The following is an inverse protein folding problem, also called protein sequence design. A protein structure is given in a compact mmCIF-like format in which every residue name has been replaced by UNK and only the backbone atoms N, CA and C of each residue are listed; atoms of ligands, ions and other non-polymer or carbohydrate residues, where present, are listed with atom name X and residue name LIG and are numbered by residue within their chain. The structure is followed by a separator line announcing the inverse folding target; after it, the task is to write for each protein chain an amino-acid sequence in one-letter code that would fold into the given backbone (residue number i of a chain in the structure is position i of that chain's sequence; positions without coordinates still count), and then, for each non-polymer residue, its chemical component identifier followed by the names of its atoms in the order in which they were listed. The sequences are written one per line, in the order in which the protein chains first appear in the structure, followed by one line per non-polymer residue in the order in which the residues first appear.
data_IF_249723742043
#
_entry.id   IF_249723742043
#
_cell.length_a   1.000
_cell.length_b   1.000
_cell.length_c   1.000
_cell.angle_alpha   90.00
_cell.angle_beta   90.00
_cell.angle_gamma   90.00
#
_symmetry.space_group_name_H-M   'P 1'
#
loop_
_entity.id
_entity.type
_entity.pdbx_description
1 polymer ?
#
# COMPACT_ATOMS: atom_id res chain seq x y z
N UNK A 1 65.79 -34.51 11.67
CA UNK A 1 65.02 -33.40 10.74
C UNK A 1 64.29 -32.66 11.66
N UNK A 2 64.32 -31.53 11.57
CA UNK A 2 64.12 -30.02 12.26
C UNK A 2 62.29 -30.27 12.34
N UNK A 3 61.62 -29.99 13.54
CA UNK A 3 60.53 -29.93 13.68
C UNK A 3 59.79 -28.15 13.28
N UNK A 4 60.26 -27.64 12.15
CA UNK A 4 60.50 -26.52 11.91
C UNK A 4 59.78 -26.67 10.40
N UNK A 5 60.06 -28.03 10.02
CA UNK A 5 59.74 -28.24 8.48
C UNK A 5 58.09 -28.99 8.36
N UNK A 6 57.79 -29.63 9.65
CA UNK A 6 56.48 -30.20 10.17
C UNK A 6 55.74 -28.93 10.50
N UNK A 7 55.87 -28.12 10.81
CA UNK A 7 54.98 -27.25 11.28
C UNK A 7 54.75 -26.11 9.85
N UNK A 8 55.43 -26.03 9.00
CA UNK A 8 54.96 -25.06 7.77
C UNK A 8 54.53 -26.29 6.75
N UNK A 9 54.40 -27.37 7.05
CA UNK A 9 53.61 -28.17 6.16
C UNK A 9 52.05 -28.21 6.63
N UNK A 10 52.16 -28.21 7.97
CA UNK A 10 50.87 -28.47 8.64
C UNK A 10 50.00 -27.04 8.09
N UNK A 11 50.67 -25.82 8.62
CA UNK A 11 50.11 -24.52 8.05
C UNK A 11 49.49 -24.31 6.80
N UNK A 12 50.00 -25.05 5.66
CA UNK A 12 49.86 -24.98 4.81
C UNK A 12 48.77 -25.90 3.82
N UNK A 13 48.86 -27.00 4.94
CA UNK A 13 47.34 -27.74 4.64
C UNK A 13 46.40 -27.28 4.99
N UNK A 14 46.36 -26.75 6.43
CA UNK A 14 45.35 -25.77 7.13
C UNK A 14 45.13 -24.69 6.06
N UNK A 15 45.82 -23.78 5.67
CA UNK A 15 45.64 -22.64 5.03
C UNK A 15 44.94 -23.27 3.73
N UNK A 16 45.25 -24.37 2.65
CA UNK A 16 44.72 -24.73 1.77
C UNK A 16 43.46 -25.27 1.61
N UNK A 17 43.56 -25.89 3.10
CA UNK A 17 41.62 -26.73 3.11
C UNK A 17 40.53 -25.26 3.59
N UNK A 18 41.05 -24.26 4.44
CA UNK A 18 40.24 -23.53 5.07
C UNK A 18 39.80 -22.21 3.46
N UNK A 19 40.56 -22.39 2.27
CA UNK A 19 40.55 -21.50 1.03
C UNK A 19 39.25 -22.32 0.51
N UNK A 20 39.87 -23.57 0.05
CA UNK A 20 38.81 -24.47 -0.12
C UNK A 20 37.39 -24.79 0.53
N UNK A 21 37.21 -24.50 1.88
CA UNK A 21 36.08 -24.09 1.88
C UNK A 21 35.16 -23.22 1.95
N UNK A 22 36.08 -22.10 1.80
CA UNK A 22 35.45 -20.67 1.61
C UNK A 22 35.11 -20.41 0.39
N UNK A 23 35.62 -20.96 -0.77
CA UNK A 23 35.40 -20.95 -1.58
C UNK A 23 34.07 -22.03 -2.43
N UNK A 24 33.60 -22.97 -1.15
CA UNK A 24 32.30 -23.54 -1.54
C UNK A 24 30.99 -23.06 -0.66
N UNK A 25 31.24 -22.35 0.58
CA UNK A 25 30.37 -21.62 0.74
C UNK A 25 30.06 -19.75 0.27
N UNK A 26 30.62 -19.31 -1.17
CA UNK A 26 29.99 -18.40 -1.52
C UNK A 26 29.20 -18.36 -2.67
N UNK A 27 29.19 -20.14 -2.97
CA UNK A 27 28.44 -20.74 -4.49
C UNK A 27 27.16 -21.20 -3.94
N UNK A 28 26.49 -20.91 -3.07
CA UNK A 28 24.65 -21.54 -2.30
C UNK A 28 24.28 -20.51 -1.93
N UNK A 29 24.16 -19.14 -2.18
CA UNK A 29 23.34 -18.02 -1.85
C UNK A 29 22.06 -18.15 -3.10
N UNK A 30 21.08 -18.91 -2.52
CA UNK A 30 19.88 -19.06 -3.78
C UNK A 30 19.64 -17.39 -3.77
N UNK A 31 19.94 -16.68 -5.34
CA UNK A 31 19.13 -15.78 -5.70
C UNK A 31 17.70 -15.78 -5.35
N UNK A 32 16.78 -15.61 -4.69
CA UNK A 32 15.12 -15.73 -4.51
C UNK A 32 15.61 -14.18 -5.50
N UNK A 33 14.88 -14.57 -6.06
CA UNK A 33 14.07 -13.21 -7.14
C UNK A 33 13.10 -12.92 -6.12
N UNK A 34 12.59 -11.87 -5.49
CA UNK A 34 11.52 -11.48 -5.33
C UNK A 34 10.47 -11.55 -6.40
N UNK A 35 9.65 -12.02 -6.51
CA UNK A 35 8.66 -11.59 -7.31
C UNK A 35 8.40 -10.15 -7.67
N UNK A 36 8.26 -9.38 -8.37
CA UNK A 36 7.63 -8.18 -7.92
C UNK A 36 6.09 -7.89 -7.66
N UNK A 37 5.75 -7.77 -6.66
CA UNK A 37 4.25 -7.35 -6.18
C UNK A 37 3.18 -6.78 -7.19
N UNK A 38 2.43 -7.17 -7.63
CA UNK A 38 1.33 -7.44 -8.07
C UNK A 38 0.68 -6.07 -7.85
N UNK A 39 0.71 -5.03 -7.31
CA UNK A 39 -0.03 -3.66 -6.93
C UNK A 39 1.51 -2.42 -6.96
N UNK A 40 1.55 -1.44 -7.28
CA UNK A 40 1.89 -0.06 -6.75
C UNK A 40 1.60 0.85 -5.90
N UNK A 41 2.93 1.16 -5.18
CA UNK A 41 2.44 1.93 -3.92
C UNK A 41 3.59 3.29 -3.89
N UNK A 42 3.28 4.16 -3.70
CA UNK A 42 3.61 5.27 -3.65
C UNK A 42 3.77 6.52 -2.97
N UNK A 43 4.59 6.47 -1.71
CA UNK A 43 4.00 7.69 -0.43
C UNK A 43 5.09 8.67 -0.42
N UNK A 44 4.44 9.68 0.05
CA UNK A 44 4.76 10.72 0.36
C UNK A 44 4.58 11.39 1.76
N UNK A 45 5.36 11.83 2.47
CA UNK A 45 5.69 12.19 3.74
C UNK A 45 5.82 11.46 4.94
N UNK A 46 5.52 11.53 5.62
CA UNK A 46 6.00 10.48 7.55
C UNK A 46 6.42 9.22 6.98
N UNK A 47 7.15 8.42 7.39
CA UNK A 47 7.06 6.85 7.05
C UNK A 47 6.99 6.08 8.16
N UNK A 48 6.57 6.81 9.10
CA UNK A 48 5.81 6.18 10.31
C UNK A 48 4.55 6.19 10.57
N UNK A 49 3.66 5.63 10.63
CA UNK A 49 2.18 5.32 10.86
C UNK A 49 2.00 5.98 11.98
N UNK A 50 0.51 6.51 11.66
CA UNK A 50 0.37 7.39 12.75
C UNK A 50 -1.39 6.89 13.24
N UNK A 51 -1.97 6.80 14.71
CA UNK A 51 -3.45 6.96 14.21
C UNK A 51 -3.64 8.34 15.02
N UNK A 52 -4.88 8.74 14.36
CA UNK A 52 -5.35 9.78 14.32
C UNK A 52 -6.57 10.12 15.10
N UNK A 53 -7.26 11.08 15.49
CA UNK A 53 -9.41 10.87 15.78
C UNK A 53 -9.47 11.60 14.63
N UNK A 54 -10.51 10.54 13.80
CA UNK A 54 -11.21 11.23 12.74
C UNK A 54 -12.63 10.97 12.80
N UNK A 55 -13.14 12.09 12.13
CA UNK A 55 -14.47 12.57 11.88
C UNK A 55 -14.94 11.83 10.81
N UNK A 56 -16.38 10.98 10.83
CA UNK A 56 -17.02 10.51 9.67
C UNK A 56 -17.55 11.20 8.32
N UNK A 57 -17.13 11.68 7.20
CA UNK A 57 -17.62 12.52 5.89
C UNK A 57 -17.58 11.51 5.08
N UNK A 58 -18.54 11.75 3.90
CA UNK A 58 -18.62 10.92 2.25
C UNK A 58 -18.31 12.16 1.04
N UNK A 59 -17.43 11.93 0.14
CA UNK A 59 -17.53 12.93 -0.56
C UNK A 59 -17.86 12.03 -2.10
N UNK A 60 -18.68 12.47 -2.67
CA UNK A 60 -19.70 11.97 -3.72
C UNK A 60 -19.01 12.59 -4.81
N UNK A 61 -18.08 13.03 -5.68
CA UNK A 61 -17.85 13.78 -6.69
C UNK A 61 -18.01 12.71 -7.70
N UNK A 62 -18.90 13.75 -9.29
CA UNK A 62 -19.81 13.35 -10.08
C UNK A 62 -18.66 13.28 -11.38
N UNK A 63 -17.25 13.92 -11.15
CA UNK A 63 -16.51 13.68 -12.18
C UNK A 63 -15.99 15.65 -12.75
N UNK A 64 -14.90 15.39 -13.49
CA UNK A 64 -14.72 16.58 -13.67
C UNK A 64 -13.40 17.20 -13.42
N UNK A 65 -13.06 18.48 -12.86
CA UNK A 65 -12.27 18.79 -12.40
C UNK A 65 -12.26 18.74 -10.41
N UNK A 66 -11.18 18.53 -10.39
CA UNK A 66 -11.14 18.20 -8.75
C UNK A 66 -11.69 19.51 -7.61
N UNK A 67 -12.42 19.04 -6.50
CA UNK A 67 -13.24 20.14 -5.67
C UNK A 67 -11.98 20.17 -5.04
N UNK A 68 -11.00 21.28 -4.52
CA UNK A 68 -9.92 21.29 -3.49
C UNK A 68 -10.59 21.44 -2.39
N UNK A 69 -11.94 22.09 -1.84
CA UNK A 69 -12.36 22.60 -0.19
C UNK A 69 -12.67 20.89 -0.14
N UNK A 70 -13.12 19.62 -1.09
CA UNK A 70 -13.63 18.79 -0.64
C UNK A 70 -12.41 17.57 0.07
N UNK A 71 -10.96 17.80 -0.54
CA UNK A 71 -10.00 17.10 -0.07
C UNK A 71 -9.15 17.70 1.25
N UNK A 72 -9.06 19.02 1.09
CA UNK A 72 -9.22 20.18 2.42
C UNK A 72 -10.20 19.60 3.50
N UNK A 73 -11.08 19.61 3.49
CA UNK A 73 -12.39 18.94 4.61
C UNK A 73 -12.65 18.05 4.86
N UNK A 74 -11.45 16.49 4.21
CA UNK A 74 -11.71 15.53 4.11
C UNK A 74 -9.94 15.01 4.89
N UNK A 75 -9.41 16.03 4.76
CA UNK A 75 -7.90 16.17 5.62
C UNK A 75 -8.09 16.89 6.85
N UNK A 76 -9.07 17.33 7.16
CA UNK A 76 -9.52 18.03 8.36
C UNK A 76 -10.65 16.52 9.02
N UNK A 77 -11.24 16.57 8.73
CA UNK A 77 -11.71 14.89 9.01
C UNK A 77 -11.38 14.04 9.24
N UNK A 78 -10.06 13.35 8.78
CA UNK A 78 -8.87 12.58 8.68
C UNK A 78 -8.02 13.09 10.17
N UNK A 79 -8.33 14.32 11.28
CA UNK A 79 -7.14 14.42 12.07
C UNK A 79 -5.98 14.61 11.49
N UNK A 80 -5.66 14.69 10.45
CA UNK A 80 -4.49 14.87 9.40
C UNK A 80 -3.51 13.96 9.43
N UNK A 81 -4.51 12.82 9.26
CA UNK A 81 -3.45 11.20 9.79
C UNK A 81 -3.16 10.90 7.95
N UNK A 82 -2.80 9.33 8.06
CA UNK A 82 -2.33 9.25 6.82
C UNK A 82 -3.56 9.27 5.48
N UNK A 83 -3.42 10.09 4.36
CA UNK A 83 -4.41 10.25 2.98
C UNK A 83 -3.98 9.44 1.94
N UNK A 84 -4.72 8.28 1.38
CA UNK A 84 -4.44 6.96 1.01
C UNK A 84 -5.70 7.57 -0.72
N UNK A 85 -5.51 7.44 -1.48
CA UNK A 85 -5.98 7.65 -2.98
C UNK A 85 -5.62 5.53 -3.02
N UNK A 86 -6.77 5.22 -3.47
CA UNK A 86 -6.61 3.83 -3.87
C UNK A 86 -7.37 3.54 -5.51
N UNK A 87 -6.60 3.03 -6.24
CA UNK A 87 -6.84 3.23 -8.02
C UNK A 87 -6.61 1.67 -8.26
N UNK A 88 -7.25 1.60 -9.44
CA UNK A 88 -7.28 0.39 -10.37
C UNK A 88 -6.56 0.62 -11.48
N UNK A 89 -5.85 1.45 -11.90
CA UNK A 89 -4.80 1.92 -13.05
C UNK A 89 -4.37 3.00 -12.78
N UNK A 90 -3.10 3.45 -13.42
CA UNK A 90 -2.23 4.74 -14.27
C UNK A 90 -1.43 5.20 -12.98
N UNK A 91 -1.28 6.44 -12.24
CA UNK A 91 -0.23 6.74 -11.09
C UNK A 91 -0.41 7.85 -9.96
N UNK A 92 0.92 7.63 -9.58
CA UNK A 92 0.27 8.98 -8.17
C UNK A 92 0.15 10.39 -8.36
N UNK A 93 -0.27 10.79 -9.11
CA UNK A 93 -0.46 12.19 -9.62
C UNK A 93 -1.17 13.01 -8.94
N UNK A 94 -2.67 12.18 -7.69
CA UNK A 94 -3.03 12.69 -6.79
C UNK A 94 -2.14 13.25 -5.46
N UNK A 95 -1.25 12.49 -5.49
CA UNK A 95 -0.25 12.91 -4.08
C UNK A 95 0.18 14.04 -3.63
N UNK A 96 0.97 14.32 -4.91
CA UNK A 96 1.56 15.80 -4.52
C UNK A 96 0.42 17.06 -5.16
N UNK A 97 -0.10 16.87 -5.38
CA UNK A 97 -1.74 17.90 -5.20
C UNK A 97 -2.63 17.73 -3.83
N UNK A 98 -2.51 16.65 -3.40
CA UNK A 98 -3.38 16.63 -1.89
C UNK A 98 -2.00 16.64 -0.89
N UNK A 99 -1.27 16.79 -1.30
CA UNK A 99 -0.10 17.38 -0.34
C UNK A 99 0.31 18.76 0.00
N UNK A 100 0.37 19.26 -1.22
CA UNK A 100 -0.14 20.86 -1.21
C UNK A 100 -1.61 21.53 -0.35
N UNK A 101 -2.38 20.62 -0.88
CA UNK A 101 -3.99 21.40 0.16
C UNK A 101 -3.74 20.89 1.29
N UNK A 102 -3.36 19.40 1.72
CA UNK A 102 -3.15 19.48 2.91
C UNK A 102 -2.03 19.17 3.59
N UNK A 103 -1.51 20.36 3.84
CA UNK A 103 0.37 20.45 4.34
C UNK A 103 0.53 19.66 5.76
N UNK A 104 -0.07 19.58 6.57
CA UNK A 104 -0.52 19.40 7.70
C UNK A 104 -0.57 17.65 8.07
N UNK A 105 -0.72 16.83 6.72
CA UNK A 105 -1.50 15.31 6.83
C UNK A 105 0.24 14.55 7.17
N UNK A 106 -0.23 13.66 7.80
CA UNK A 106 0.99 12.94 8.73
C UNK A 106 1.75 12.00 6.96
N UNK A 107 0.84 11.34 6.28
CA UNK A 107 1.03 11.15 4.52
C UNK A 107 0.25 11.22 3.87
N UNK A 108 0.83 11.62 2.43
CA UNK A 108 -0.18 11.33 1.10
C UNK A 108 0.43 9.50 0.67
N UNK A 109 -0.30 8.86 0.47
CA UNK A 109 -0.29 7.93 -0.75
C UNK A 109 -1.23 7.47 -1.55
N UNK A 110 -0.40 6.99 -2.61
CA UNK A 110 -1.19 6.11 -3.94
C UNK A 110 -1.21 4.82 -4.01
N UNK A 111 -2.27 3.38 -3.72
CA UNK A 111 -2.04 2.46 -4.05
C UNK A 111 -2.94 2.02 -5.30
N UNK A 112 -1.86 1.71 -6.18
CA UNK A 112 -2.45 1.20 -7.33
C UNK A 112 -2.92 -0.72 -7.45
N UNK A 113 -4.19 -1.05 -7.52
CA UNK A 113 -4.71 -2.76 -7.47
C UNK A 113 -5.42 -2.96 -8.48
N UNK A 114 -4.43 -3.14 -9.49
CA UNK A 114 -4.88 -3.87 -10.99
C UNK A 114 -5.26 -5.10 -11.32
N UNK A 115 -4.95 -5.85 -10.01
CA UNK A 115 -5.47 -7.25 -10.04
C UNK A 115 -6.20 -8.01 -9.32
N UNK A 116 -7.12 -8.90 -8.86
CA UNK A 116 -7.14 -9.51 -8.27
C UNK A 116 -6.26 -10.55 -7.23
N UNK A 117 -4.85 -10.93 -7.04
CA UNK A 117 -4.24 -10.76 -6.90
C UNK A 117 -3.27 -9.98 -5.75
N UNK A 118 -3.42 -8.99 -6.39
CA UNK A 118 -3.35 -7.56 -5.61
C UNK A 118 -4.37 -7.21 -4.68
N UNK A 119 -5.23 -7.18 -4.78
CA UNK A 119 -6.49 -7.38 -4.29
C UNK A 119 -6.86 -8.46 -2.91
N UNK A 120 -6.09 -9.46 -2.80
CA UNK A 120 -5.49 -10.08 -1.67
C UNK A 120 -4.30 -9.98 -1.15
N UNK A 121 -4.00 -9.40 -1.55
CA UNK A 121 -2.09 -9.41 -0.84
C UNK A 121 -2.32 -8.21 0.67
N UNK A 122 -1.83 -8.89 1.42
CA UNK A 122 -1.55 -8.45 2.60
C UNK A 122 -1.40 -7.11 3.18
N UNK A 123 -0.10 -6.83 2.40
CA UNK A 123 0.36 -5.38 2.49
C UNK A 123 -0.86 -4.43 1.88
N UNK A 124 -1.14 -4.57 1.08
CA UNK A 124 -2.84 -3.78 0.40
C UNK A 124 -3.52 -3.63 1.12
N UNK A 125 -3.89 -5.00 2.09
CA UNK A 125 -5.17 -4.55 2.89
C UNK A 125 -4.73 -3.82 4.15
N UNK A 126 -3.36 -4.18 4.62
CA UNK A 126 -2.97 -3.38 6.18
C UNK A 126 -2.92 -2.29 5.74
N UNK A 127 -2.27 -1.59 4.02
CA UNK A 127 -1.99 0.00 3.99
C UNK A 127 -3.12 0.32 3.94
N UNK A 128 -4.73 0.07 3.71
CA UNK A 128 -6.17 0.28 3.70
C UNK A 128 -6.77 0.36 5.10
N UNK A 129 -6.37 -0.30 5.87
CA UNK A 129 -6.67 -0.44 7.22
C UNK A 129 -5.88 0.57 7.97
N UNK A 130 -4.26 1.05 7.71
CA UNK A 130 -4.21 2.05 8.33
C UNK A 130 -4.42 3.30 8.11
N UNK A 131 -4.82 3.66 6.84
CA UNK A 131 -4.99 5.33 6.28
C UNK A 131 -6.43 5.94 6.97
N UNK A 132 -6.57 6.81 7.59
CA UNK A 132 -7.50 7.97 8.21
C UNK A 132 -8.08 8.35 7.23
N UNK A 133 -7.68 8.76 6.17
CA UNK A 133 -8.77 9.13 4.69
C UNK A 133 -8.16 7.79 3.64
N UNK A 134 -9.70 7.80 3.17
CA UNK A 134 -9.49 7.52 1.80
C UNK A 134 -9.84 7.75 0.32
N UNK A 135 -9.20 7.86 -0.28
CA UNK A 135 -9.97 8.45 -1.84
C UNK A 135 -9.95 7.58 -2.88
N UNK A 136 -10.41 7.09 -3.63
CA UNK A 136 -11.25 6.43 -4.31
C UNK A 136 -11.06 7.09 -5.54
N UNK A 137 -10.25 7.00 -6.94
CA UNK A 137 -10.13 7.71 -7.92
C UNK A 137 -10.95 7.80 -8.98
N UNK A 138 -10.98 8.25 -9.65
CA UNK A 138 -11.71 7.93 -11.20
C UNK A 138 -10.76 6.94 -11.79
N UNK A 139 -11.31 6.61 -13.12
CA UNK A 139 -11.00 5.21 -14.01
C UNK A 139 -12.07 4.12 -14.47
N UNK A 140 -12.13 3.36 -15.22
CA UNK A 140 -13.17 2.25 -15.98
C UNK A 140 -13.72 1.84 -14.34
N UNK A 141 -14.79 1.58 -14.03
CA UNK A 141 -15.84 1.31 -13.43
C UNK A 141 -15.36 -0.30 -13.17
N UNK A 142 -15.00 -0.66 -14.52
CA UNK A 142 -15.11 -2.31 -14.78
C UNK A 142 -14.16 -3.09 -14.15
N UNK A 143 -13.08 -2.45 -14.05
CA UNK A 143 -11.67 -2.97 -13.42
C UNK A 143 -11.64 -2.81 -11.75
N UNK A 144 -12.79 -1.93 -11.29
CA UNK A 144 -12.89 -2.18 -9.47
C UNK A 144 -13.74 -3.48 -9.31
N UNK A 145 -15.09 -3.62 -10.17
CA UNK A 145 -16.16 -4.55 -10.20
C UNK A 145 -14.96 -6.03 -10.37
N UNK A 146 -14.44 -6.34 -11.23
CA UNK A 146 -13.63 -7.29 -11.83
C UNK A 146 -12.32 -7.73 -10.74
N UNK A 147 -11.78 -6.59 -9.86
CA UNK A 147 -10.71 -7.12 -9.21
C UNK A 147 -10.43 -6.91 -7.74
N UNK A 148 -11.91 -6.30 -7.20
CA UNK A 148 -11.81 -5.88 -5.88
C UNK A 148 -13.01 -6.45 -5.50
N UNK A 149 -14.12 -6.65 -6.08
CA UNK A 149 -15.07 -7.44 -5.56
C UNK A 149 -15.43 -8.50 -4.89
N UNK A 150 -15.73 -8.99 -3.78
CA UNK A 150 -15.29 -10.59 -3.05
C UNK A 150 -14.06 -10.54 -2.93
N UNK A 151 -13.33 -9.26 -2.82
CA UNK A 151 -11.98 -9.88 -2.28
C UNK A 151 -11.59 -8.91 -0.73
N UNK A 152 -10.60 -8.98 0.08
CA UNK A 152 -9.95 -8.39 1.13
C UNK A 152 -10.11 -7.25 0.69
N UNK A 153 -9.66 -6.68 0.18
CA UNK A 153 -9.98 -5.14 -0.07
C UNK A 153 -10.96 -4.43 -0.30
N UNK A 154 -11.99 -5.56 -0.57
CA UNK A 154 -13.75 -4.79 -0.74
C UNK A 154 -13.87 -4.69 1.25
N UNK A 155 -13.18 -5.90 1.46
CA UNK A 155 -14.06 -5.90 3.41
C UNK A 155 -13.11 -4.97 4.24
N UNK A 156 -11.67 -5.11 4.25
CA UNK A 156 -10.95 -3.40 4.47
C UNK A 156 -11.83 -2.27 4.00
N UNK A 157 -12.48 -1.79 2.78
CA UNK A 157 -13.20 -0.49 2.48
C UNK A 157 -14.50 -0.15 3.18
N UNK A 158 -15.25 -1.23 3.37
CA UNK A 158 -16.52 -1.77 4.08
C UNK A 158 -16.14 -1.09 5.98
N UNK A 159 -14.80 -1.87 6.68
CA UNK A 159 -14.64 -1.86 7.39
C UNK A 159 -14.51 -0.70 8.19
N UNK A 160 -13.94 0.26 6.94
CA UNK A 160 -13.16 1.99 7.41
C UNK A 160 -14.38 2.71 6.94
N UNK A 161 -15.04 2.09 6.44
CA UNK A 161 -16.55 3.34 6.13
C UNK A 161 -17.19 2.91 7.45
N UNK A 162 -16.96 1.65 8.23
CA UNK A 162 -18.15 1.39 9.70
C UNK A 162 -17.08 2.16 10.53
N UNK A 163 -15.96 2.40 10.68
CA UNK A 163 -15.11 2.78 11.46
C UNK A 163 -15.03 4.48 11.26
N UNK A 164 -15.99 4.84 10.45
CA UNK A 164 -16.23 6.39 10.15
C UNK A 164 -15.18 6.74 9.77
N UNK A 165 -14.32 6.35 8.91
CA UNK A 165 -12.96 7.38 8.18
C UNK A 165 -13.58 7.87 7.40
N UNK A 166 -13.39 8.82 6.92
CA UNK A 166 -13.99 10.21 6.00
C UNK A 166 -13.40 9.08 4.51
N UNK A 167 -14.71 9.06 3.43
CA UNK A 167 -14.06 8.33 2.41
C UNK A 167 -14.75 9.37 1.27
N UNK A 168 -14.14 9.40 0.19
CA UNK A 168 -14.30 9.86 -0.90
C UNK A 168 -14.12 9.06 -2.29
N UNK A 169 -14.87 9.70 -3.43
CA UNK A 169 -14.14 9.29 -4.60
C UNK A 169 -15.08 9.98 -5.92
N UNK A 170 -14.17 10.16 -6.96
CA UNK A 170 -15.11 10.75 -8.08
C UNK A 170 -15.19 9.72 -9.44
N UNK A 171 -16.05 9.94 -10.05
CA UNK A 171 -16.73 9.50 -11.27
C UNK A 171 -16.47 7.61 -11.21
N UNK A 172 -15.68 6.93 -11.64
CA UNK A 172 -15.79 6.09 -11.33
C UNK A 172 -15.74 5.76 -9.95
N UNK A 173 -14.87 6.01 -8.78
CA UNK A 173 -14.92 5.94 -7.72
C UNK A 173 -15.92 6.31 -6.99
N UNK A 174 -16.36 6.88 -7.09
CA UNK A 174 -17.99 7.48 -6.50
C UNK A 174 -19.18 6.39 -6.22
N UNK A 175 -18.96 5.72 -7.64
CA UNK A 175 -20.01 4.38 -8.19
C UNK A 175 -19.31 3.12 -7.17
N UNK A 176 -18.18 2.98 -7.33
CA UNK A 176 -17.77 1.85 -6.32
C UNK A 176 -18.18 2.56 -4.81
N UNK A 177 -18.11 3.53 -4.37
CA UNK A 177 -18.68 3.85 -3.00
C UNK A 177 -20.32 3.65 -2.78
N UNK A 178 -20.89 3.94 -3.76
CA UNK A 178 -22.37 3.54 -3.98
C UNK A 178 -22.66 2.22 -3.83
N UNK A 179 -22.03 1.31 -4.96
CA UNK A 179 -21.74 -0.43 -4.13
C UNK A 179 -21.52 -0.45 -3.35
N UNK A 180 -20.53 -0.13 -2.57
CA UNK A 180 -19.91 -0.74 -1.20
C UNK A 180 -21.39 -0.32 0.12
N UNK A 181 -21.87 0.83 -0.16
CA UNK A 181 -22.92 1.31 0.60
C UNK A 181 -24.33 0.62 0.75
N UNK A 182 -24.43 0.09 -0.95
CA UNK A 182 -25.73 -0.69 -1.50
C UNK A 182 -25.69 -1.69 -0.83
N UNK A 183 -24.70 -2.26 -1.04
CA UNK A 183 -24.26 -3.90 -0.41
C UNK A 183 -24.47 -3.74 1.01
N UNK A 184 -23.92 -2.87 1.63
CA UNK A 184 -23.78 -3.11 3.36
C UNK A 184 -25.30 -2.91 3.38
N UNK A 185 -26.04 -2.05 3.34
CA UNK A 185 -27.46 -1.56 3.57
C UNK A 185 -28.26 -3.59 3.77
N UNK A 186 -27.92 -4.05 2.59
CA UNK A 186 -28.71 -5.47 2.10
C UNK A 186 -28.06 -6.88 3.05
N UNK A 187 -26.95 -6.62 3.35
CA UNK A 187 -26.46 -7.67 4.17
C UNK A 187 -26.45 -7.66 5.88
N UNK A 188 -27.87 -6.49 6.81
CA UNK A 188 -28.43 -5.99 7.62
C UNK A 188 -29.30 -6.05 7.36
N UNK A 189 -29.87 -6.96 6.78
CA UNK A 189 -31.63 -6.64 6.57
C UNK A 189 -31.97 -8.54 6.61
#
# INVERSE_FOLDING_TARGET
MSGKFFYQSLKRVINDSVFTVLLFLTFYLPLFAEKKPSYEYYHLGNQVDITSTTQPGIVLMGGGTDVEAAFQWMCELSGNGDFLVIRATGTDAHNPYIQQLCPNSNSVATLIIPTIEAANDEFVVNTINQAEAIWIAGGDQSNYTNYWKGTPVQEALNDRILQGIPIGGMSAGLNVLTSLFILHFLARA
#
